data_IF_384991960805
#
_entry.id   IF_384991960805
#
_cell.length_a   1.000
_cell.length_b   1.000
_cell.length_c   1.000
_cell.angle_alpha   90.00
_cell.angle_beta   90.00
_cell.angle_gamma   90.00
#
_symmetry.space_group_name_H-M   'P 1'
#
loop_
_entity.id
_entity.type
_entity.pdbx_description
1 polymer ?
#
# COMPACT_ATOMS: atom_id res chain seq x y z
N UNK A 1 -24.95 23.96 45.50
CA UNK A 1 -25.19 24.72 44.13
C UNK A 1 -23.55 24.69 43.12
N UNK A 2 -24.62 23.64 42.13
CA UNK A 2 -23.88 23.79 40.69
C UNK A 2 -22.43 23.89 40.14
N UNK A 3 -21.91 22.70 40.27
CA UNK A 3 -20.47 22.89 38.91
C UNK A 3 -20.69 21.74 38.20
N UNK A 4 -21.76 22.20 36.89
CA UNK A 4 -22.04 21.27 35.82
C UNK A 4 -21.61 22.36 34.95
N UNK A 5 -20.58 22.51 34.42
CA UNK A 5 -20.97 22.86 32.54
C UNK A 5 -18.78 23.30 32.43
N UNK A 6 -18.21 22.30 32.06
CA UNK A 6 -17.20 22.11 31.33
C UNK A 6 -16.25 21.26 31.33
N UNK A 7 -17.35 20.26 30.17
CA UNK A 7 -16.24 19.28 29.33
C UNK A 7 -17.09 18.80 28.35
N UNK A 8 -17.07 19.57 27.47
CA UNK A 8 -17.84 19.46 26.18
C UNK A 8 -16.84 20.48 24.81
N UNK A 9 -15.84 20.06 24.83
CA UNK A 9 -15.02 20.58 23.48
C UNK A 9 -13.38 20.00 23.88
N UNK A 10 -13.59 18.66 22.67
CA UNK A 10 -12.24 17.98 22.28
C UNK A 10 -12.44 16.88 22.32
N UNK A 11 -12.23 16.15 21.28
CA UNK A 11 -12.00 14.95 20.55
C UNK A 11 -13.33 14.37 19.51
N UNK A 12 -13.17 14.82 18.66
CA UNK A 12 -13.18 14.31 17.21
C UNK A 12 -12.31 13.87 16.61
N UNK A 13 -11.63 13.03 17.67
CA UNK A 13 -10.97 11.51 16.80
C UNK A 13 -11.56 11.03 16.34
N UNK A 14 -11.06 10.58 14.52
CA UNK A 14 -11.60 9.46 13.49
C UNK A 14 -11.64 8.24 14.46
N UNK A 15 -12.96 7.48 14.14
CA UNK A 15 -12.81 5.68 14.64
C UNK A 15 -11.90 5.14 14.09
N UNK A 16 -10.36 5.38 14.38
CA UNK A 16 -9.41 4.20 14.72
C UNK A 16 -9.12 3.39 15.77
N UNK A 17 -10.22 2.84 16.34
CA UNK A 17 -10.30 2.24 17.70
C UNK A 17 -10.94 0.54 17.81
N UNK A 18 -10.29 0.09 16.64
CA UNK A 18 -10.26 -1.58 17.18
C UNK A 18 -8.76 -2.01 16.84
N UNK A 19 -8.24 -1.93 17.70
CA UNK A 19 -6.80 -3.21 18.26
C UNK A 19 -6.42 -2.89 19.50
N UNK A 20 -6.96 -2.99 20.34
CA UNK A 20 -6.08 -3.24 21.95
C UNK A 20 -5.95 -4.27 22.48
N UNK A 21 -5.58 -5.47 21.57
CA UNK A 21 -4.56 -6.26 22.11
C UNK A 21 -3.39 -5.62 22.83
N UNK A 22 -3.24 -5.41 23.81
CA UNK A 22 -2.27 -4.28 24.61
C UNK A 22 -0.76 -5.54 25.30
N UNK A 23 -0.04 -5.77 24.15
CA UNK A 23 1.61 -5.45 23.85
C UNK A 23 1.75 -4.13 23.40
N UNK A 24 2.78 -2.77 24.12
CA UNK A 24 2.23 -2.14 23.62
C UNK A 24 3.97 -2.43 22.47
N UNK A 25 3.62 -1.97 21.18
CA UNK A 25 5.01 -2.02 20.39
C UNK A 25 6.23 -1.55 21.02
N UNK A 26 7.31 -2.54 20.54
CA UNK A 26 8.78 -1.90 20.63
C UNK A 26 8.93 -0.36 20.58
N UNK A 27 8.26 -0.09 19.53
CA UNK A 27 8.43 0.97 18.81
C UNK A 27 7.32 2.37 19.98
N UNK A 28 6.30 2.05 19.88
CA UNK A 28 5.48 2.53 21.43
C UNK A 28 6.56 2.81 22.71
N UNK A 29 6.35 1.43 23.29
CA UNK A 29 7.21 1.59 24.83
C UNK A 29 8.56 2.01 24.64
N UNK A 30 9.50 2.26 23.89
CA UNK A 30 10.60 2.86 23.65
C UNK A 30 10.33 4.58 23.80
N UNK A 31 11.30 4.80 24.52
CA UNK A 31 12.02 6.00 24.79
C UNK A 31 12.73 6.88 24.11
N UNK A 32 12.63 7.94 23.34
CA UNK A 32 13.94 8.22 22.12
C UNK A 32 14.48 9.62 22.66
N UNK A 33 14.31 9.98 24.30
CA UNK A 33 14.91 10.70 24.93
C UNK A 33 16.44 10.94 24.61
N UNK A 34 16.46 11.81 24.19
CA UNK A 34 18.57 12.04 23.94
C UNK A 34 18.79 11.42 22.23
N UNK A 35 17.98 10.45 22.06
CA UNK A 35 18.80 9.50 20.94
C UNK A 35 18.36 10.15 19.49
N UNK A 36 19.42 9.91 18.62
CA UNK A 36 19.33 10.56 17.22
C UNK A 36 18.78 9.45 16.36
N UNK A 37 16.99 9.18 16.20
CA UNK A 37 16.55 7.68 15.33
C UNK A 37 16.63 8.22 13.76
N UNK A 38 17.46 7.10 13.19
CA UNK A 38 17.34 6.93 11.61
C UNK A 38 16.20 6.25 11.17
N UNK A 39 15.55 6.85 10.44
CA UNK A 39 14.39 6.26 9.98
C UNK A 39 14.72 6.14 8.13
N UNK A 40 14.03 4.89 7.94
CA UNK A 40 13.74 4.75 6.66
C UNK A 40 12.78 5.05 6.31
N UNK A 41 12.34 6.00 5.72
CA UNK A 41 10.26 6.59 4.74
C UNK A 41 10.79 6.43 3.52
N UNK A 42 9.10 6.55 3.35
CA UNK A 42 8.85 5.95 1.79
C UNK A 42 8.60 7.28 1.01
N UNK A 43 9.33 8.86 0.92
CA UNK A 43 9.28 9.82 0.64
C UNK A 43 9.10 9.58 -1.50
N UNK A 44 8.74 8.74 -1.99
CA UNK A 44 8.83 8.45 -3.20
C UNK A 44 7.56 9.35 -3.85
N UNK A 45 7.21 10.44 -3.73
CA UNK A 45 5.99 11.19 -4.09
C UNK A 45 6.04 11.60 -5.19
N UNK A 46 4.71 11.70 -6.11
CA UNK A 46 4.64 12.41 -7.35
C UNK A 46 4.88 13.83 -6.86
N UNK A 47 5.81 14.25 -8.32
CA UNK A 47 6.01 16.09 -8.37
C UNK A 47 5.60 16.22 -9.66
N UNK A 48 5.26 17.22 -9.79
CA UNK A 48 4.29 17.90 -10.65
C UNK A 48 5.86 18.79 -11.57
N UNK A 49 5.80 19.58 -12.50
CA UNK A 49 6.74 20.56 -13.31
C UNK A 49 8.07 21.03 -12.90
N UNK A 50 7.01 21.93 -11.66
CA UNK A 50 7.37 22.99 -10.96
C UNK A 50 7.85 22.14 -9.32
N UNK A 51 8.23 20.87 -9.53
CA UNK A 51 8.67 20.06 -8.08
C UNK A 51 7.70 20.64 -6.88
N UNK A 52 6.26 20.94 -7.33
CA UNK A 52 5.13 20.37 -6.23
C UNK A 52 4.41 19.35 -5.73
N UNK A 53 4.87 19.04 -5.08
CA UNK A 53 4.16 17.45 -4.24
C UNK A 53 2.79 17.35 -4.72
N UNK A 54 2.21 16.36 -5.70
CA UNK A 54 0.88 16.25 -6.42
C UNK A 54 -0.09 15.13 -5.52
N UNK A 55 0.41 14.38 -4.70
CA UNK A 55 0.01 13.24 -3.13
C UNK A 55 1.11 12.91 -2.32
N UNK A 56 0.51 13.82 -1.03
CA UNK A 56 1.54 13.55 0.13
C UNK A 56 1.20 12.34 0.93
N UNK A 57 0.57 11.53 0.53
CA UNK A 57 0.21 9.87 1.47
C UNK A 57 0.89 9.41 1.78
N UNK A 58 2.42 9.24 1.15
CA UNK A 58 3.29 8.47 1.74
C UNK A 58 4.18 9.04 2.76
N UNK A 59 3.70 10.33 2.63
CA UNK A 59 4.58 11.66 4.01
C UNK A 59 3.90 11.56 5.16
N UNK A 60 2.52 11.84 4.80
CA UNK A 60 1.53 11.81 5.54
C UNK A 60 2.26 10.15 6.66
N UNK A 61 1.99 8.87 5.94
CA UNK A 61 1.63 8.14 7.28
C UNK A 61 2.88 8.03 7.66
N UNK A 62 4.01 8.67 7.67
CA UNK A 62 5.00 8.56 8.67
C UNK A 62 5.07 9.33 9.34
N UNK A 63 4.80 10.41 9.51
CA UNK A 63 4.14 11.66 10.42
C UNK A 63 4.30 11.29 11.93
N UNK A 64 3.14 10.64 12.59
CA UNK A 64 2.71 10.01 13.83
C UNK A 64 4.20 9.24 14.40
N UNK A 65 4.86 8.35 13.25
CA UNK A 65 6.24 7.57 14.01
C UNK A 65 7.35 9.02 14.15
N UNK A 66 7.74 10.09 13.18
CA UNK A 66 8.78 10.93 13.56
C UNK A 66 7.68 12.16 14.76
N UNK A 67 6.69 12.15 14.93
CA UNK A 67 6.19 12.96 16.07
C UNK A 67 6.21 11.87 17.38
N UNK A 68 6.29 10.74 17.12
CA UNK A 68 6.61 9.99 18.93
C UNK A 68 7.87 10.98 19.16
N UNK A 69 9.02 10.29 18.13
CA UNK A 69 10.16 9.92 18.68
C UNK A 69 10.71 11.92 18.95
N UNK A 70 10.28 12.84 18.25
CA UNK A 70 10.21 14.57 18.70
C UNK A 70 9.65 14.84 20.00
N UNK A 71 8.33 13.82 20.11
CA UNK A 71 7.77 14.06 21.46
C UNK A 71 8.29 13.45 23.05
N UNK A 72 9.09 12.51 22.52
CA UNK A 72 10.48 11.51 23.75
C UNK A 72 10.94 12.90 23.65
N UNK A 73 11.16 13.84 22.66
CA UNK A 73 12.73 14.60 23.13
C UNK A 73 13.49 14.16 22.38
N UNK A 74 13.67 13.05 21.46
CA UNK A 74 14.88 13.05 20.39
C UNK A 74 14.96 13.43 19.34
N UNK A 75 15.82 13.13 18.61
CA UNK A 75 16.08 13.98 16.97
C UNK A 75 15.88 12.86 16.13
N UNK A 76 15.97 13.41 14.49
CA UNK A 76 15.30 12.50 13.89
C UNK A 76 16.60 12.35 12.77
N UNK A 77 16.41 11.64 12.28
CA UNK A 77 17.82 11.40 10.80
C UNK A 77 16.53 10.84 9.54
N UNK A 78 16.25 11.25 8.52
CA UNK A 78 15.34 10.87 7.31
C UNK A 78 16.39 10.34 6.17
N UNK A 79 15.86 9.01 5.99
CA UNK A 79 16.59 8.49 4.49
C UNK A 79 15.39 8.26 3.70
N UNK A 80 15.40 8.88 2.83
CA UNK A 80 14.41 7.88 1.43
C UNK A 80 15.05 7.99 0.07
N UNK A 81 14.49 7.75 -0.90
CA UNK A 81 14.60 7.81 -2.06
C UNK A 81 13.31 8.38 -3.03
N UNK A 82 13.99 8.97 -3.70
CA UNK A 82 12.78 9.64 -5.23
C UNK A 82 12.88 9.33 -6.51
N UNK A 83 11.98 9.16 -6.95
CA UNK A 83 12.05 8.51 -8.16
C UNK A 83 13.18 7.38 -8.55
N UNK A 84 13.78 7.13 -10.03
CA UNK A 84 14.65 6.27 -10.47
C UNK A 84 15.91 7.11 -11.28
N UNK A 85 16.94 7.72 -10.75
CA UNK A 85 17.81 8.10 -11.15
C UNK A 85 18.67 7.31 -11.41
N UNK A 86 19.42 7.49 -12.67
CA UNK A 86 20.25 6.20 -13.44
C UNK A 86 21.96 6.54 -13.39
N UNK A 87 21.89 8.25 -13.47
CA UNK A 87 23.47 8.85 -13.63
C UNK A 87 23.94 9.11 -12.37
N UNK A 88 23.16 9.21 -11.13
CA UNK A 88 24.15 9.79 -10.20
C UNK A 88 22.95 11.17 -9.57
N UNK A 89 23.69 11.90 -9.08
CA UNK A 89 22.38 13.25 -8.24
C UNK A 89 22.18 14.26 -9.52
N UNK A 90 20.83 14.45 -9.78
CA UNK A 90 20.21 15.20 -10.24
C UNK A 90 19.24 16.17 -9.54
N UNK A 91 18.87 17.19 -10.23
CA UNK A 91 17.80 18.39 -9.48
C UNK A 91 16.71 18.06 -9.43
N UNK A 92 16.27 17.12 -10.48
CA UNK A 92 14.52 16.43 -10.67
C UNK A 92 14.27 15.57 -9.47
N UNK A 93 15.57 14.79 -8.86
CA UNK A 93 15.32 13.95 -8.33
C UNK A 93 16.13 13.86 -6.17
N UNK A 94 16.27 15.57 -6.41
CA UNK A 94 16.56 15.74 -5.54
C UNK A 94 15.62 16.16 -3.66
N UNK A 95 15.78 15.44 -2.35
CA UNK A 95 15.12 15.20 -1.67
C UNK A 95 14.44 16.37 -0.73
N UNK A 96 15.56 17.85 -1.13
CA UNK A 96 15.37 19.17 -0.67
C UNK A 96 14.26 20.04 -1.54
N UNK A 97 13.44 19.13 -2.14
CA UNK A 97 11.89 20.13 -2.93
C UNK A 97 10.97 19.42 -2.02
N UNK A 98 10.77 17.60 -0.91
CA UNK A 98 10.51 17.93 -0.15
C UNK A 98 10.35 18.48 1.23
N UNK A 99 11.73 19.26 1.11
CA UNK A 99 11.79 20.16 2.44
C UNK A 99 10.97 21.13 3.66
N UNK A 100 10.13 21.67 2.88
CA UNK A 100 9.39 23.07 2.88
C UNK A 100 7.85 22.34 3.35
N UNK A 101 7.52 21.06 2.35
CA UNK A 101 6.17 20.48 2.33
C UNK A 101 6.23 19.46 4.14
N UNK A 102 7.61 19.03 4.39
CA UNK A 102 7.97 18.26 5.64
C UNK A 102 7.80 19.20 6.92
N UNK A 103 8.50 20.32 6.69
CA UNK A 103 8.12 21.14 7.78
C UNK A 103 6.51 21.83 7.83
N UNK A 104 5.98 22.06 7.23
CA UNK A 104 4.25 22.19 6.87
C UNK A 104 3.51 20.89 7.50
N UNK A 105 3.94 19.52 7.47
CA UNK A 105 3.56 18.39 7.86
C UNK A 105 3.65 18.18 9.54
N UNK A 106 4.96 18.63 9.92
CA UNK A 106 5.80 18.42 11.08
C UNK A 106 5.19 20.00 12.28
N UNK A 107 4.08 20.91 11.82
CA UNK A 107 3.38 21.35 12.18
C UNK A 107 5.04 23.03 12.77
N UNK A 108 6.01 23.32 11.69
CA UNK A 108 6.78 24.26 11.61
C UNK A 108 7.69 23.40 12.33
N UNK A 109 7.91 22.35 12.90
CA UNK A 109 9.22 21.48 13.27
C UNK A 109 10.98 22.04 12.69
N UNK A 110 11.71 22.02 12.83
CA UNK A 110 13.32 22.63 12.29
C UNK A 110 13.33 21.40 11.46
N UNK A 111 13.26 21.42 10.18
CA UNK A 111 14.25 20.37 9.20
C UNK A 111 15.16 20.95 8.51
N UNK A 112 16.32 20.30 8.73
CA UNK A 112 17.78 20.70 8.54
C UNK A 112 17.35 19.74 7.17
N UNK A 113 18.21 19.64 6.16
CA UNK A 113 18.68 18.99 4.67
C UNK A 113 20.37 19.02 4.72
N UNK A 114 20.63 17.67 4.29
CA UNK A 114 21.80 17.23 4.04
C UNK A 114 22.00 17.20 2.46
N UNK A 115 23.02 17.64 1.68
CA UNK A 115 22.99 17.36 0.18
C UNK A 115 23.56 16.37 -0.36
N UNK A 116 24.18 15.48 0.73
CA UNK A 116 24.53 13.88 0.55
C UNK A 116 23.98 12.88 1.49
N UNK A 117 24.65 11.72 1.43
CA UNK A 117 23.78 10.94 2.00
C UNK A 117 24.83 10.29 3.17
N UNK A 118 26.23 10.57 2.70
CA UNK A 118 26.73 9.88 3.31
C UNK A 118 28.16 10.91 3.68
N UNK A 119 28.81 11.90 3.22
CA UNK A 119 29.60 12.85 2.84
C UNK A 119 29.55 13.81 4.15
N UNK A 120 30.88 14.80 4.27
CA UNK A 120 31.02 15.29 5.72
C UNK A 120 29.47 16.54 5.94
N UNK A 121 28.56 16.60 4.76
CA UNK A 121 27.57 17.53 5.06
C UNK A 121 26.42 16.71 5.90
N UNK A 122 26.24 15.33 5.66
CA UNK A 122 25.64 14.47 6.36
C UNK A 122 25.93 14.45 7.69
N UNK A 123 27.20 14.13 8.06
CA UNK A 123 27.82 13.64 9.17
C UNK A 123 27.90 14.90 10.19
N UNK A 124 27.86 16.30 9.64
CA UNK A 124 28.45 17.33 10.41
C UNK A 124 27.23 17.96 11.01
N UNK A 125 26.13 17.27 10.29
CA UNK A 125 24.22 17.96 10.32
C UNK A 125 23.88 16.89 11.06
N UNK A 126 24.24 15.75 11.55
CA UNK A 126 23.29 15.02 11.70
C UNK A 126 24.48 15.10 13.50
N UNK A 127 25.65 15.21 13.79
CA UNK A 127 26.44 15.46 14.91
C UNK A 127 26.30 16.39 15.57
N UNK A 128 25.48 17.63 14.69
CA UNK A 128 24.97 19.13 15.57
C UNK A 128 23.12 18.89 15.69
N UNK A 129 22.72 18.37 15.11
CA UNK A 129 21.62 17.66 15.21
C UNK A 129 20.74 17.97 16.96
N UNK A 130 20.12 18.60 16.94
CA UNK A 130 19.50 18.87 18.31
C UNK A 130 18.11 18.07 18.82
N UNK A 131 17.54 17.95 20.06
CA UNK A 131 16.85 17.03 20.16
C UNK A 131 15.59 17.95 19.99
N UNK A 132 14.03 17.44 19.24
CA UNK A 132 13.20 18.16 18.62
C UNK A 132 13.55 18.83 17.26
N UNK A 133 14.78 18.14 16.86
CA UNK A 133 15.19 18.79 15.34
C UNK A 133 14.71 17.41 13.95
N UNK A 134 14.72 17.93 12.64
CA UNK A 134 14.80 16.19 12.29
C UNK A 134 16.02 16.80 11.13
N UNK A 135 16.90 16.57 10.43
CA UNK A 135 17.76 16.03 9.22
C UNK A 135 17.17 14.98 8.06
N UNK A 136 16.74 15.92 7.24
CA UNK A 136 16.94 14.78 5.79
C UNK A 136 17.67 15.09 4.95
N UNK A 137 18.69 13.62 4.66
CA UNK A 137 19.88 13.43 3.71
C UNK A 137 18.70 13.13 2.74
N UNK A 138 20.55 13.81 1.83
CA UNK A 138 19.80 13.28 0.09
C UNK A 138 19.54 11.94 -0.36
N UNK A 139 18.88 12.02 -1.76
CA UNK A 139 18.56 10.78 -2.33
C UNK A 139 19.19 9.60 -2.74
N UNK A 140 19.23 8.54 -1.52
CA UNK A 140 19.43 7.07 -1.13
C UNK A 140 19.98 6.66 -2.75
N UNK A 141 19.19 6.92 -3.64
CA UNK A 141 19.59 6.06 -5.11
C UNK A 141 20.23 6.85 -5.90
N UNK A 142 20.99 8.50 -5.43
CA UNK A 142 21.85 8.86 -5.81
C UNK A 142 22.87 7.74 -5.79
N UNK A 143 23.27 7.07 -4.68
CA UNK A 143 24.12 5.78 -4.74
C UNK A 143 24.16 4.46 -5.29
N UNK A 144 24.44 3.89 -6.18
CA UNK A 144 24.21 2.33 -6.65
C UNK A 144 24.25 1.90 -5.57
N UNK A 145 25.08 1.60 -4.34
CA UNK A 145 25.08 0.76 -3.40
C UNK A 145 23.94 0.65 -2.68
N UNK A 146 23.20 1.63 -2.50
CA UNK A 146 21.62 1.57 -1.71
C UNK A 146 20.95 0.49 -2.87
N UNK A 147 20.59 0.06 -4.11
CA UNK A 147 19.92 -0.71 -4.52
C UNK A 147 20.78 -1.81 -5.09
N UNK A 148 22.01 -1.84 -4.50
CA UNK A 148 22.48 -3.47 -4.85
C UNK A 148 22.64 -3.80 -2.86
N UNK A 149 22.43 -3.51 -2.37
CA UNK A 149 22.57 -3.48 -0.98
C UNK A 149 23.70 -3.78 -0.36
N UNK A 150 24.66 -3.07 -0.44
CA UNK A 150 26.36 -2.74 -0.45
C UNK A 150 26.36 -2.26 1.35
N UNK A 151 27.40 -3.25 1.89
CA UNK A 151 27.71 -3.61 3.09
C UNK A 151 28.18 -2.04 3.74
N UNK A 152 29.10 -1.59 3.49
CA UNK A 152 29.86 -0.74 3.34
C UNK A 152 29.45 0.53 3.27
N UNK A 153 28.14 0.89 2.47
CA UNK A 153 27.43 2.04 2.28
C UNK A 153 26.28 2.03 3.67
N UNK A 154 25.97 0.85 3.91
CA UNK A 154 25.08 0.71 4.83
C UNK A 154 25.62 1.09 6.39
N UNK A 155 27.02 0.45 6.30
CA UNK A 155 27.42 0.96 7.32
C UNK A 155 28.40 1.91 7.90
N UNK A 156 27.68 2.81 6.70
CA UNK A 156 28.15 4.76 6.44
C UNK A 156 27.31 5.27 6.66
N UNK A 157 25.97 4.63 6.36
CA UNK A 157 24.93 5.50 6.41
C UNK A 157 23.93 5.09 8.71
N UNK A 158 24.69 3.72 8.64
CA UNK A 158 24.01 3.31 10.57
C UNK A 158 25.07 4.34 11.24
N UNK A 159 26.06 5.19 10.88
CA UNK A 159 26.47 5.79 12.10
C UNK A 159 26.10 7.20 11.80
N UNK A 160 25.09 7.29 11.42
CA UNK A 160 24.34 8.89 11.28
C UNK A 160 23.56 9.21 12.71
N UNK A 161 23.04 7.37 13.60
CA UNK A 161 21.93 7.62 14.24
C UNK A 161 22.45 6.42 15.36
N UNK A 162 21.63 6.52 16.51
CA UNK A 162 22.16 5.69 17.62
C UNK A 162 21.08 4.65 17.50
N UNK A 163 19.55 4.84 16.75
CA UNK A 163 18.93 3.58 17.04
C UNK A 163 18.29 3.81 15.53
N UNK A 164 17.85 2.28 14.58
CA UNK A 164 17.68 2.53 13.65
C UNK A 164 15.73 2.04 13.42
N UNK A 165 15.06 2.93 12.63
CA UNK A 165 13.63 2.77 12.67
C UNK A 165 13.19 2.41 11.19
N UNK A 166 13.07 1.30 10.27
CA UNK A 166 12.00 0.94 9.71
C UNK A 166 10.61 1.34 9.31
N UNK A 167 10.46 2.46 8.14
CA UNK A 167 8.98 2.64 8.42
C UNK A 167 8.77 3.00 6.96
N UNK A 168 9.18 2.23 6.25
CA UNK A 168 9.08 2.07 4.03
C UNK A 168 8.81 0.80 4.02
N UNK A 169 7.10 0.51 4.52
CA UNK A 169 6.31 -0.50 4.25
C UNK A 169 6.88 -0.94 2.26
N UNK A 170 6.52 -0.12 1.43
CA UNK A 170 6.53 0.01 0.20
C UNK A 170 7.64 -0.49 -0.30
N UNK A 171 9.37 -0.57 0.21
CA UNK A 171 10.34 -0.77 -0.59
C UNK A 171 10.81 -2.21 0.61
N UNK A 172 9.66 -2.70 1.31
CA UNK A 172 10.18 -4.04 2.18
C UNK A 172 10.52 -5.43 1.60
N UNK A 173 9.85 -5.21 0.55
CA UNK A 173 10.61 -6.37 -0.49
C UNK A 173 11.90 -6.58 -1.23
N UNK A 174 12.81 -5.20 -0.84
CA UNK A 174 13.88 -5.25 -1.53
C UNK A 174 14.94 -5.22 -0.08
N UNK A 175 16.22 -5.99 -0.62
CA UNK A 175 17.13 -6.16 -0.19
C UNK A 175 18.38 -4.99 -0.23
N UNK A 176 18.31 -3.67 0.08
CA UNK A 176 18.89 -2.42 -0.44
C UNK A 176 19.40 -2.10 1.08
N UNK A 177 20.18 -1.47 1.18
CA UNK A 177 21.31 -1.32 1.77
C UNK A 177 20.63 -0.45 2.93
N UNK A 178 19.97 0.48 2.45
CA UNK A 178 18.65 1.52 3.96
C UNK A 178 18.02 0.53 4.77
N UNK A 179 17.59 -0.54 3.58
CA UNK A 179 15.81 -1.42 4.23
C UNK A 179 16.20 -2.44 4.86
N UNK A 180 17.40 -2.95 4.29
CA UNK A 180 17.87 -4.34 5.03
C UNK A 180 19.09 -4.64 5.45
N UNK A 181 20.13 -4.20 4.95
CA UNK A 181 21.33 -4.63 5.07
C UNK A 181 21.62 -3.88 6.33
N UNK A 182 21.61 -2.79 6.22
CA UNK A 182 21.72 -1.11 7.69
C UNK A 182 21.38 -2.40 9.00
N UNK A 183 20.18 -2.71 9.18
CA UNK A 183 19.85 -3.63 10.31
C UNK A 183 20.75 -4.33 10.80
N UNK A 184 21.91 -4.96 10.08
CA UNK A 184 22.99 -5.48 11.11
C UNK A 184 23.48 -5.08 11.97
N UNK A 185 23.80 -3.80 11.56
CA UNK A 185 24.62 -2.98 12.14
C UNK A 185 24.06 -2.28 13.57
N UNK A 186 22.77 -2.62 14.22
CA UNK A 186 21.83 -1.85 15.01
C UNK A 186 21.46 -3.38 15.73
N UNK A 187 21.72 -3.48 17.10
CA UNK A 187 21.75 -4.43 18.05
C UNK A 187 20.16 -4.49 17.98
N UNK A 188 19.38 -5.66 18.32
CA UNK A 188 18.27 -6.32 18.42
C UNK A 188 17.09 -5.29 19.29
N UNK A 189 17.97 -4.56 20.14
CA UNK A 189 16.97 -3.56 20.76
C UNK A 189 17.07 -1.70 20.39
N UNK A 190 17.94 -2.12 19.31
CA UNK A 190 18.32 -0.32 18.97
C UNK A 190 17.98 -0.62 17.04
N UNK A 191 17.01 -1.52 16.48
CA UNK A 191 16.08 -1.72 15.74
C UNK A 191 14.86 -1.99 15.90
N UNK A 192 13.79 -1.36 15.01
CA UNK A 192 12.63 -1.43 15.17
C UNK A 192 11.78 -1.24 14.23
N UNK A 193 10.66 -1.30 13.82
CA UNK A 193 9.55 -0.79 12.92
C UNK A 193 9.23 0.21 13.41
N UNK A 194 8.87 1.35 12.67
CA UNK A 194 7.92 2.14 12.90
C UNK A 194 6.28 2.50 12.66
N UNK A 195 5.81 3.25 13.19
CA UNK A 195 4.06 3.06 12.96
C UNK A 195 3.50 2.65 11.92
N UNK A 196 4.06 3.12 11.14
CA UNK A 196 3.13 2.86 9.46
C UNK A 196 3.54 1.71 9.38
N UNK A 197 4.59 0.82 9.49
CA UNK A 197 5.28 -0.40 9.04
C UNK A 197 4.85 -1.07 10.11
N UNK A 198 4.41 -1.28 11.34
CA UNK A 198 3.50 -1.78 12.47
C UNK A 198 2.35 -2.27 11.77
N UNK A 199 1.37 -0.87 11.57
CA UNK A 199 0.49 -1.08 10.88
C UNK A 199 0.35 -1.93 9.59
N UNK A 200 1.22 -1.43 8.69
CA UNK A 200 1.03 -2.67 7.64
C UNK A 200 1.37 -3.85 7.71
N UNK A 201 2.20 -4.53 8.38
CA UNK A 201 2.59 -5.91 9.03
C UNK A 201 1.18 -6.55 9.40
N UNK A 202 1.05 -5.98 10.75
CA UNK A 202 -0.18 -6.46 11.34
C UNK A 202 -1.86 -5.93 10.41
N UNK A 203 -2.14 -5.51 9.56
CA UNK A 203 -2.70 -5.32 8.10
C UNK A 203 -2.71 -6.49 7.29
N UNK A 204 -1.79 -6.80 6.86
CA UNK A 204 -1.46 -8.07 6.37
C UNK A 204 -1.23 -9.24 6.97
N UNK A 205 -0.65 -9.28 8.32
CA UNK A 205 -1.19 -10.61 9.18
C UNK A 205 -2.53 -10.99 9.10
N UNK A 206 -3.09 -9.96 9.40
CA UNK A 206 -4.48 -9.80 9.90
C UNK A 206 -4.93 -11.00 8.39
N UNK A 207 -5.27 -10.45 7.62
CA UNK A 207 -5.53 -11.08 5.81
C UNK A 207 -4.99 -12.54 5.75
N UNK A 208 -3.66 -12.36 6.03
CA UNK A 208 -3.22 -14.09 5.88
C UNK A 208 -2.90 -15.08 6.84
N UNK A 209 -3.20 -14.64 7.98
CA UNK A 209 -3.11 -15.82 8.93
C UNK A 209 -4.37 -15.43 10.52
N UNK A 210 -5.03 -14.35 10.35
CA UNK A 210 -5.77 -14.08 11.11
C UNK A 210 -7.58 -13.69 10.74
N UNK A 211 -7.91 -14.09 9.68
CA UNK A 211 -9.05 -13.99 8.44
C UNK A 211 -10.43 -14.27 9.44
N UNK A 212 -11.13 -13.67 9.37
CA UNK A 212 -12.35 -14.06 9.85
C UNK A 212 -13.31 -14.58 9.19
N UNK A 213 -14.05 -15.67 9.30
CA UNK A 213 -15.11 -15.88 7.46
C UNK A 213 -16.87 -15.50 7.67
N UNK A 214 -17.17 -15.18 6.93
CA UNK A 214 -16.57 -15.38 5.42
C UNK A 214 -15.55 -14.41 4.95
N UNK A 215 -14.53 -14.69 4.50
CA UNK A 215 -13.47 -14.26 4.09
C UNK A 215 -13.62 -13.91 2.38
N UNK A 216 -13.67 -12.83 1.88
CA UNK A 216 -13.94 -11.93 0.40
C UNK A 216 -12.52 -11.63 -0.42
N UNK A 217 -11.66 -12.61 -0.76
CA UNK A 217 -10.93 -11.44 -1.76
C UNK A 217 -11.68 -10.76 -3.10
N UNK A 218 -11.14 -9.68 -3.47
CA UNK A 218 -11.67 -9.01 -4.44
C UNK A 218 -10.21 -8.14 -5.27
N UNK A 219 -10.34 -9.45 -6.91
CA UNK A 219 -9.53 -9.33 -7.35
C UNK A 219 -9.48 -9.26 -8.78
N UNK A 220 -9.13 -7.81 -9.27
CA UNK A 220 -8.95 -6.90 -10.41
C UNK A 220 -8.06 -6.67 -10.55
N UNK A 221 -7.91 -5.54 -12.16
CA UNK A 221 -7.03 -5.81 -12.87
C UNK A 221 -6.71 -6.35 -14.22
N UNK A 222 -6.02 -5.85 -15.15
CA UNK A 222 -5.73 -6.40 -16.22
C UNK A 222 -5.09 -7.66 -16.92
N UNK A 223 -4.36 -8.35 -15.71
CA UNK A 223 -3.74 -9.58 -16.57
C UNK A 223 -3.76 -10.94 -15.05
N UNK A 224 -4.15 -11.66 -15.42
CA UNK A 224 -4.67 -12.95 -14.81
C UNK A 224 -2.46 -13.30 -14.27
N UNK A 225 -1.27 -13.47 -15.12
CA UNK A 225 -0.24 -13.60 -15.05
C UNK A 225 0.47 -12.94 -13.85
N UNK A 226 0.21 -11.52 -13.77
CA UNK A 226 0.97 -10.81 -12.17
C UNK A 226 -0.18 -11.27 -10.87
N UNK A 227 -1.11 -12.17 -11.14
CA UNK A 227 -2.05 -11.98 -9.63
C UNK A 227 -2.23 -13.87 -9.35
N UNK A 228 -1.20 -15.14 -10.24
CA UNK A 228 -1.88 -16.13 -10.25
C UNK A 228 -1.13 -16.72 -8.77
N UNK A 229 -0.03 -15.85 -8.46
CA UNK A 229 0.26 -16.96 -6.63
C UNK A 229 -0.79 -15.99 -5.80
N UNK A 230 -1.28 -14.73 -6.03
CA UNK A 230 -2.00 -14.04 -5.23
C UNK A 230 -3.10 -14.93 -5.05
N UNK A 231 -3.49 -14.99 -6.23
CA UNK A 231 -5.14 -16.00 -5.94
C UNK A 231 -4.66 -17.74 -5.47
N UNK A 232 -3.49 -18.36 -5.81
CA UNK A 232 -3.30 -19.82 -5.18
C UNK A 232 -2.99 -19.60 -3.57
N UNK A 233 -2.53 -18.77 -3.41
CA UNK A 233 -2.23 -18.13 -1.69
C UNK A 233 -3.92 -18.24 -1.27
N UNK A 234 -4.50 -17.00 -1.52
CA UNK A 234 -5.86 -16.80 -1.07
C UNK A 234 -6.66 -17.79 -1.32
N UNK A 235 -6.56 -18.82 -2.07
CA UNK A 235 -7.34 -20.18 -2.10
C UNK A 235 -7.09 -20.92 -0.54
N UNK A 236 -6.39 -20.66 0.09
CA UNK A 236 -6.17 -21.69 1.34
C UNK A 236 -6.63 -20.94 2.36
N UNK A 237 -7.19 -19.73 2.36
CA UNK A 237 -7.80 -19.43 3.65
C UNK A 237 -9.26 -18.21 3.00
N UNK A 238 -9.58 -17.72 1.59
CA UNK A 238 -11.18 -17.21 1.57
C UNK A 238 -11.83 -18.16 1.39
N UNK A 239 -13.07 -17.36 1.76
CA UNK A 239 -13.94 -18.18 1.34
C UNK A 239 -14.97 -18.12 0.02
N UNK A 240 -14.53 -16.71 -0.48
CA UNK A 240 -15.12 -15.90 -2.10
C UNK A 240 -13.81 -15.52 -2.60
N UNK A 241 -13.69 -15.45 -4.01
CA UNK A 241 -12.78 -14.57 -4.49
C UNK A 241 -13.72 -14.31 -5.45
N UNK A 242 -13.42 -12.81 -5.72
CA UNK A 242 -14.29 -12.10 -6.87
C UNK A 242 -13.21 -11.70 -7.82
N UNK A 243 -13.04 -11.99 -9.28
CA UNK A 243 -12.43 -11.76 -10.08
C UNK A 243 -13.10 -10.82 -11.29
N UNK A 244 -12.40 -9.75 -11.34
CA UNK A 244 -13.09 -8.25 -12.13
C UNK A 244 -11.95 -7.94 -12.95
N UNK A 245 -12.20 -6.80 -13.78
CA UNK A 245 -11.46 -6.18 -14.60
C UNK A 245 -11.09 -7.29 -15.67
N UNK A 246 -9.95 -6.55 -16.56
CA UNK A 246 -9.15 -7.19 -17.68
C UNK A 246 -9.38 -8.58 -17.71
N UNK A 247 -8.55 -9.23 -16.53
CA UNK A 247 -8.22 -10.52 -16.07
C UNK A 247 -9.25 -11.47 -16.02
N UNK A 248 -10.34 -11.19 -15.82
CA UNK A 248 -11.95 -11.59 -16.19
C UNK A 248 -12.21 -12.45 -17.45
N UNK A 249 -11.84 -11.54 -18.07
CA UNK A 249 -12.23 -12.13 -20.10
C UNK A 249 -11.47 -13.33 -19.92
N UNK A 250 -10.37 -13.43 -19.38
CA UNK A 250 -9.10 -14.52 -19.48
C UNK A 250 -10.32 -16.08 -18.75
N UNK A 251 -10.78 -15.81 -18.04
CA UNK A 251 -10.94 -17.05 -17.19
C UNK A 251 -12.32 -17.09 -17.61
N UNK A 252 -13.12 -16.43 -18.56
CA UNK A 252 -14.23 -16.43 -19.60
C UNK A 252 -14.08 -17.02 -20.70
N UNK A 253 -13.14 -16.11 -20.93
CA UNK A 253 -12.56 -17.27 -22.38
C UNK A 253 -11.91 -18.68 -22.27
N UNK A 254 -11.12 -19.37 -21.32
CA UNK A 254 -10.63 -20.33 -20.85
C UNK A 254 -12.17 -21.47 -20.60
N UNK A 255 -13.26 -21.20 -20.05
CA UNK A 255 -14.58 -21.92 -19.66
C UNK A 255 -15.28 -21.78 -21.63
N UNK A 256 -14.90 -21.47 -22.48
CA UNK A 256 -15.63 -21.52 -23.53
C UNK A 256 -16.18 -20.21 -24.36
N UNK A 257 -16.30 -19.00 -23.56
CA UNK A 257 -16.91 -17.86 -24.00
C UNK A 257 -16.47 -17.21 -24.90
N UNK A 258 -17.29 -15.90 -25.59
CA UNK A 258 -16.99 -15.56 -26.59
C UNK A 258 -17.15 -13.98 -25.97
N UNK A 259 -15.52 -13.51 -25.96
CA UNK A 259 -15.31 -12.08 -24.90
C UNK A 259 -14.95 -11.43 -25.83
N UNK A 260 -15.84 -11.04 -27.46
CA UNK A 260 -15.33 -10.19 -28.52
C UNK A 260 -13.68 -9.68 -28.61
N UNK A 261 -13.42 -8.16 -28.61
CA UNK A 261 -12.06 -7.65 -28.82
C UNK A 261 -11.44 -7.52 -27.01
N UNK A 262 -12.27 -7.85 -26.23
CA UNK A 262 -12.04 -7.89 -24.48
C UNK A 262 -10.40 -8.20 -24.64
N UNK A 263 -9.63 -7.71 -23.67
CA UNK A 263 -8.53 -8.03 -22.86
C UNK A 263 -8.19 -9.65 -22.75
N UNK A 264 -7.50 -10.58 -23.32
CA UNK A 264 -7.47 -11.79 -22.83
C UNK A 264 -6.01 -11.88 -22.84
N UNK A 265 -5.48 -12.83 -21.96
CA UNK A 265 -3.88 -13.33 -21.99
C UNK A 265 -4.30 -15.41 -22.23
N UNK A 266 -4.25 -15.16 -23.87
CA UNK A 266 -4.17 -16.17 -24.84
C UNK A 266 -3.91 -17.77 -24.12
N UNK A 267 -2.10 -17.50 -23.24
CA UNK A 267 -1.36 -18.49 -23.12
C UNK A 267 -1.44 -18.44 -21.93
N UNK A 268 -2.36 -17.84 -21.09
CA UNK A 268 -2.93 -18.42 -19.81
C UNK A 268 -4.31 -18.97 -19.52
N UNK A 269 -4.79 -19.62 -20.43
CA UNK A 269 -5.94 -20.13 -20.95
C UNK A 269 -5.93 -21.54 -19.97
N UNK A 270 -5.00 -22.28 -19.98
CA UNK A 270 -4.92 -23.66 -18.89
C UNK A 270 -4.66 -22.88 -17.51
N UNK A 271 -3.66 -22.09 -17.13
CA UNK A 271 -3.85 -21.76 -15.53
C UNK A 271 -5.33 -21.12 -15.60
N UNK A 272 -5.75 -20.34 -16.06
CA UNK A 272 -7.44 -20.36 -15.43
C UNK A 272 -7.89 -21.12 -15.38
N UNK A 273 -7.91 -21.99 -15.81
CA UNK A 273 -9.30 -23.41 -15.82
C UNK A 273 -8.09 -24.10 -14.31
N UNK A 274 -7.00 -24.24 -14.04
CA UNK A 274 -6.37 -24.51 -13.22
C UNK A 274 -6.88 -24.10 -12.17
N UNK A 275 -6.52 -23.12 -12.08
CA UNK A 275 -6.88 -21.81 -10.71
C UNK A 275 -8.66 -22.40 -10.61
N UNK A 276 -9.59 -22.02 -11.35
CA UNK A 276 -10.87 -22.57 -10.91
C UNK A 276 -11.33 -23.85 -10.32
N UNK A 277 -10.84 -25.05 -10.59
CA UNK A 277 -10.29 -26.12 -10.44
C UNK A 277 -9.57 -26.19 -8.93
N UNK A 278 -9.30 -25.72 -8.54
CA UNK A 278 -7.89 -25.76 -7.62
C UNK A 278 -9.00 -25.10 -6.39
N UNK A 279 -9.86 -24.28 -6.85
CA UNK A 279 -11.09 -23.49 -6.01
C UNK A 279 -12.36 -24.50 -5.85
N UNK A 280 -12.68 -25.44 -6.84
CA UNK A 280 -13.72 -26.32 -6.38
C UNK A 280 -13.04 -26.97 -5.51
N UNK A 281 -11.78 -27.90 -5.48
CA UNK A 281 -11.39 -28.29 -4.69
C UNK A 281 -11.15 -28.14 -3.57
N UNK A 282 -10.81 -27.02 -3.19
CA UNK A 282 -10.64 -26.32 -1.68
C UNK A 282 -12.19 -25.92 -1.35
N UNK A 283 -13.12 -25.70 -2.00
CA UNK A 283 -14.44 -25.30 -1.27
C UNK A 283 -14.30 -23.77 -1.61
N UNK A 284 -13.89 -22.89 -2.04
CA UNK A 284 -13.27 -21.75 -2.66
C UNK A 284 -14.71 -20.69 -3.78
N UNK A 285 -15.41 -20.40 -3.31
CA UNK A 285 -16.12 -19.89 -4.67
C UNK A 285 -15.54 -18.60 -5.59
N UNK A 286 -15.08 -19.16 -6.60
CA UNK A 286 -14.97 -17.90 -7.43
C UNK A 286 -16.40 -17.34 -8.19
N UNK A 287 -16.17 -15.96 -8.16
CA UNK A 287 -17.45 -15.45 -8.83
C UNK A 287 -16.75 -14.40 -10.05
N UNK A 288 -16.95 -14.79 -10.91
CA UNK A 288 -17.10 -14.26 -12.44
C UNK A 288 -17.99 -13.04 -12.49
N UNK A 289 -17.77 -12.09 -13.19
CA UNK A 289 -19.08 -11.16 -13.79
C UNK A 289 -19.93 -11.76 -14.64
N UNK A 290 -20.89 -11.63 -14.33
CA UNK A 290 -22.42 -12.30 -15.35
C UNK A 290 -22.64 -11.87 -16.29
N UNK A 291 -22.25 -10.34 -16.39
CA UNK A 291 -22.75 -9.16 -17.10
C UNK A 291 -21.59 -8.01 -17.25
N UNK A 292 -21.42 -7.66 -18.40
CA UNK A 292 -20.60 -6.34 -18.43
C UNK A 292 -21.17 -5.17 -19.14
N UNK A 293 -20.09 -3.95 -18.78
CA UNK A 293 -20.66 -2.93 -19.62
C UNK A 293 -19.50 -2.57 -21.10
N UNK A 294 -19.93 -3.16 -21.99
CA UNK A 294 -19.05 -2.99 -23.22
C UNK A 294 -18.79 -1.79 -23.87
N UNK A 295 -17.94 -1.29 -24.78
CA UNK A 295 -17.32 -0.57 -25.86
C UNK A 295 -17.10 -1.12 -26.66
N UNK A 296 -17.05 -0.03 -28.21
CA UNK A 296 -16.62 -0.29 -29.53
C UNK A 296 -14.96 -0.20 -29.58
N UNK A 297 -14.70 0.83 -28.48
CA UNK A 297 -13.29 1.23 -28.51
C UNK A 297 -12.90 1.97 -27.37
N UNK A 298 -11.69 1.55 -26.63
CA UNK A 298 -10.88 2.01 -26.06
C UNK A 298 -10.87 3.48 -25.41
N UNK A 299 -11.73 4.13 -25.33
CA UNK A 299 -11.77 5.52 -25.02
C UNK A 299 -13.09 5.69 -24.34
N UNK A 300 -12.48 7.61 -23.61
CA UNK A 300 -13.81 7.57 -22.94
C UNK A 300 -14.94 8.07 -23.48
N UNK A 301 -14.83 8.48 -24.82
CA UNK A 301 -16.33 8.97 -25.79
C UNK A 301 -17.15 7.79 -26.52
N UNK A 302 -16.23 6.25 -26.18
CA UNK A 302 -16.87 5.00 -26.85
C UNK A 302 -18.05 5.25 -26.89
N UNK A 303 -18.72 4.81 -27.52
CA UNK A 303 -20.17 4.28 -27.47
C UNK A 303 -20.58 3.04 -26.38
N UNK A 304 -21.46 2.70 -25.69
CA UNK A 304 -21.25 1.98 -24.56
C UNK A 304 -22.49 1.36 -24.76
N UNK A 305 -22.52 -0.36 -24.98
CA UNK A 305 -23.35 -1.21 -24.27
C UNK A 305 -23.79 -2.17 -23.35
N UNK A 306 -24.70 -3.17 -23.30
CA UNK A 306 -24.16 -3.59 -22.23
C UNK A 306 -24.44 -5.40 -22.56
N UNK A 307 -23.54 -6.39 -21.92
CA UNK A 307 -23.65 -7.95 -22.67
C UNK A 307 -23.28 -8.83 -21.46
N UNK A 308 -23.80 -10.09 -21.28
CA UNK A 308 -23.70 -11.29 -20.74
C UNK A 308 -21.73 -11.16 -21.10
N UNK A 309 -20.93 -11.72 -19.84
CA UNK A 309 -19.37 -11.70 -20.08
C UNK A 309 -18.85 -12.74 -20.64
N UNK A 310 -19.48 -13.67 -20.87
CA UNK A 310 -19.34 -14.96 -21.56
C UNK A 310 -19.76 -14.54 -22.95
N UNK A 311 -20.79 -13.64 -23.58
CA UNK A 311 -21.27 -13.75 -24.71
C UNK A 311 -21.06 -12.55 -25.63
N UNK A 312 -20.31 -11.57 -25.53
CA UNK A 312 -19.99 -10.08 -26.03
C UNK A 312 -19.50 -10.13 -27.52
N UNK A 313 -20.23 -9.61 -28.05
CA UNK A 313 -20.31 -9.38 -29.64
C UNK A 313 -19.24 -9.12 -30.03
N UNK A 314 -18.48 -9.68 -31.84
CA UNK A 314 -17.35 -9.40 -32.54
C UNK A 314 -17.14 -7.80 -32.17
N UNK A 315 -15.87 -6.81 -32.40
CA UNK A 315 -16.19 -5.48 -32.48
C UNK A 315 -16.46 -4.72 -31.37
N UNK A 316 -16.68 -5.53 -30.10
CA UNK A 316 -16.89 -4.99 -28.82
C UNK A 316 -16.42 -5.65 -27.78
N UNK A 317 -15.80 -4.62 -26.88
CA UNK A 317 -14.80 -5.23 -25.48
C UNK A 317 -15.16 -4.59 -23.91
N UNK A 318 -15.13 -5.39 -22.99
CA UNK A 318 -15.65 -5.16 -22.17
C UNK A 318 -14.90 -4.17 -21.08
N UNK A 319 -15.20 -3.54 -20.42
CA UNK A 319 -14.57 -2.46 -20.02
C UNK A 319 -14.67 -2.04 -18.31
N UNK A 320 -15.81 -2.75 -17.86
CA UNK A 320 -16.40 -2.78 -16.21
C UNK A 320 -17.36 -3.77 -16.48
N UNK A 321 -17.74 -4.04 -15.15
CA UNK A 321 -18.50 -5.03 -14.50
C UNK A 321 -20.11 -4.33 -14.49
N UNK A 322 -21.12 -5.47 -15.38
CA UNK A 322 -22.35 -4.78 -15.18
C UNK A 322 -23.30 -4.75 -14.25
N UNK A 323 -24.68 -4.58 -14.24
CA UNK A 323 -25.41 -4.26 -13.09
C UNK A 323 -25.82 -5.55 -12.55
N UNK A 324 -25.60 -6.94 -12.88
CA UNK A 324 -26.15 -7.97 -12.41
C UNK A 324 -25.16 -7.83 -11.50
N UNK A 325 -23.75 -7.98 -12.11
CA UNK A 325 -22.70 -8.75 -11.22
C UNK A 325 -22.74 -7.78 -10.47
N UNK A 326 -22.40 -6.38 -10.36
CA UNK A 326 -22.02 -5.30 -9.49
C UNK A 326 -23.14 -6.06 -8.07
N UNK A 327 -24.85 -6.01 -8.38
CA UNK A 327 -25.33 -6.98 -7.15
C UNK A 327 -24.92 -8.11 -6.91
N UNK A 328 -24.57 -8.70 -7.53
CA UNK A 328 -24.03 -10.05 -7.04
C UNK A 328 -22.90 -9.77 -6.06
N UNK A 329 -21.45 -9.27 -6.89
CA UNK A 329 -20.18 -9.08 -5.76
C UNK A 329 -20.72 -8.40 -4.68
N UNK A 330 -22.10 -6.86 -4.67
CA UNK A 330 -22.62 -6.74 -3.65
C UNK A 330 -22.71 -7.41 -2.19
N UNK A 331 -23.55 -8.46 -2.70
CA UNK A 331 -24.17 -9.38 -2.23
C UNK A 331 -23.25 -9.83 -1.32
N UNK A 332 -22.53 -10.50 -2.01
CA UNK A 332 -20.93 -11.47 -1.66
C UNK A 332 -19.98 -10.29 -0.43
N UNK A 333 -19.82 -9.50 -1.22
CA UNK A 333 -19.36 -8.58 -0.10
C UNK A 333 -19.54 -7.90 1.24
N UNK A 334 -21.00 -7.88 0.97
CA UNK A 334 -21.54 -7.32 2.72
C UNK A 334 -21.96 -8.43 3.75
N UNK A 335 -21.61 -9.87 2.60
CA UNK A 335 -21.51 -10.53 4.47
C UNK A 335 -20.26 -11.17 5.10
N UNK A 336 -19.32 -10.36 4.36
CA UNK A 336 -17.65 -11.07 4.26
C UNK A 336 -17.72 -10.42 6.31
N UNK A 337 -16.52 -11.13 6.52
CA UNK A 337 -15.98 -11.17 8.16
C UNK A 337 -14.20 -9.81 7.52
N UNK A 338 -13.78 -10.73 6.93
CA UNK A 338 -12.64 -10.02 6.57
C UNK A 338 -12.53 -9.65 5.03
N UNK A 339 -12.48 -8.75 4.09
CA UNK A 339 -11.98 -8.24 2.88
C UNK A 339 -10.65 -7.49 2.55
N UNK A 340 -10.15 -8.40 1.21
CA UNK A 340 -9.27 -8.10 0.30
C UNK A 340 -9.33 -7.28 -0.63
N UNK A 341 -9.38 -6.09 -0.91
CA UNK A 341 -9.48 -5.98 -1.88
C UNK A 341 -8.37 -4.83 -2.99
N UNK A 342 -7.98 -5.78 -4.41
CA UNK A 342 -6.45 -5.32 -5.19
C UNK A 342 -7.01 -5.80 -6.35
N UNK A 343 -7.17 -4.63 -7.00
CA UNK A 343 -7.31 -4.18 -8.28
C UNK A 343 -9.20 -3.54 -8.52
N UNK A 344 -9.14 -2.69 -9.65
CA UNK A 344 -10.48 -1.88 -10.11
C UNK A 344 -11.13 -3.54 -11.16
N UNK A 345 -12.36 -3.35 -10.98
CA UNK A 345 -13.37 -3.98 -11.63
C UNK A 345 -13.55 -3.90 -12.97
N UNK A 346 -13.49 -2.09 -13.82
CA UNK A 346 -13.03 -1.37 -15.04
C UNK A 346 -12.24 -0.58 -14.80
N UNK A 347 -12.67 0.47 -16.32
CA UNK A 347 -11.49 1.40 -16.77
C UNK A 347 -12.06 2.59 -15.42
N UNK A 348 -11.76 2.47 -13.89
CA UNK A 348 -12.29 3.46 -13.57
C UNK A 348 -11.77 5.03 -13.63
N UNK A 349 -10.76 5.04 -14.42
CA UNK A 349 -10.30 6.29 -14.69
C UNK A 349 -11.36 7.60 -15.56
N UNK A 350 -12.34 6.49 -16.82
CA UNK A 350 -12.82 6.97 -17.35
C UNK A 350 -14.58 6.87 -16.91
N UNK A 351 -14.78 8.13 -17.02
CA UNK A 351 -16.77 7.96 -16.16
C UNK A 351 -17.71 6.86 -16.74
N UNK A 352 -17.79 6.66 -18.00
CA UNK A 352 -18.68 5.53 -18.36
C UNK A 352 -18.02 3.98 -18.11
N UNK A 353 -16.57 3.99 -17.62
CA UNK A 353 -16.74 2.39 -16.84
C UNK A 353 -16.03 2.52 -15.18
N UNK A 354 -16.37 3.54 -14.76
CA UNK A 354 -16.29 3.86 -13.40
C UNK A 354 -17.22 2.61 -12.19
N UNK A 355 -18.58 2.61 -13.15
CA UNK A 355 -19.69 2.29 -11.75
C UNK A 355 -19.36 0.93 -11.06
N UNK A 356 -18.76 -0.46 -11.88
CA UNK A 356 -18.41 -1.10 -11.09
C UNK A 356 -17.56 -1.24 -10.34
N UNK A 357 -16.23 -0.39 -10.48
CA UNK A 357 -15.26 -0.22 -9.35
C UNK A 357 -15.91 0.77 -8.08
N UNK A 358 -17.00 1.67 -8.52
CA UNK A 358 -17.27 2.81 -7.33
C UNK A 358 -18.14 2.32 -6.45
N UNK A 359 -18.56 1.04 -7.06
CA UNK A 359 -20.01 0.10 -6.07
C UNK A 359 -19.35 -0.99 -5.31
N UNK A 360 -18.32 -1.42 -5.82
CA UNK A 360 -17.62 -2.83 -4.95
C UNK A 360 -16.74 -1.67 -4.09
N UNK A 361 -16.06 -0.29 -4.34
CA UNK A 361 -15.65 0.57 -3.22
C UNK A 361 -16.91 0.97 -2.12
N UNK A 362 -18.24 1.01 -2.34
CA UNK A 362 -19.53 1.22 -2.07
C UNK A 362 -19.52 0.39 -0.93
N UNK A 363 -19.76 -1.04 -1.69
CA UNK A 363 -19.93 -1.91 -0.52
C UNK A 363 -19.05 -2.82 0.69
N UNK A 364 -17.90 -2.10 -0.26
CA UNK A 364 -16.58 -2.43 1.05
C UNK A 364 -16.52 -1.46 2.30
N UNK A 365 -17.06 -0.23 1.81
CA UNK A 365 -17.50 1.05 3.21
C UNK A 365 -18.57 0.41 4.00
N UNK A 366 -19.44 0.00 3.30
CA UNK A 366 -21.07 -0.53 4.02
C UNK A 366 -20.87 -1.71 4.79
N UNK A 367 -19.82 -2.37 4.43
CA UNK A 367 -19.48 -4.11 5.13
C UNK A 367 -18.67 -3.32 6.47
N UNK A 368 -17.54 -2.32 6.02
CA UNK A 368 -16.75 -2.26 6.92
C UNK A 368 -16.99 -1.30 8.58
N UNK A 369 -18.15 -0.45 7.51
CA UNK A 369 -19.60 0.32 9.02
C UNK A 369 -20.22 -0.94 9.35
N UNK A 370 -20.57 -1.99 8.90
CA UNK A 370 -20.93 -2.91 10.12
C UNK A 370 -20.05 -4.52 10.60
N UNK A 371 -18.91 -3.66 10.67
CA UNK A 371 -17.74 -4.72 11.45
C UNK A 371 -17.00 -5.25 10.70
N UNK A 372 -16.84 -5.58 9.46
CA UNK A 372 -15.98 -6.58 8.60
C UNK A 372 -14.53 -5.44 8.72
N UNK A 373 -13.51 -6.25 8.65
CA UNK A 373 -12.01 -5.65 8.76
C UNK A 373 -11.89 -5.49 6.49
N UNK A 374 -11.54 -4.46 6.60
CA UNK A 374 -11.31 -4.24 5.30
C UNK A 374 -9.71 -3.70 5.03
N UNK A 375 -9.19 -4.63 4.24
CA UNK A 375 -7.93 -4.16 3.69
C UNK A 375 -7.79 -3.73 2.11
N UNK A 376 -7.61 -2.64 1.54
CA UNK A 376 -7.23 -2.09 0.24
C UNK A 376 -6.00 -1.83 -0.11
N UNK A 377 -5.55 -2.22 -1.14
CA UNK A 377 -4.10 -2.64 -1.51
C UNK A 377 -4.01 -2.57 -3.20
N UNK A 378 -2.42 -2.03 -3.52
CA UNK A 378 -2.65 -2.09 -5.05
C UNK A 378 -2.48 -0.44 -5.17
N UNK A 379 -1.45 -0.08 -6.06
CA UNK A 379 -1.95 1.37 -6.51
C UNK A 379 -3.62 1.74 -6.92
N UNK A 380 -3.80 1.49 -7.88
CA UNK A 380 -4.97 1.27 -8.93
C UNK A 380 -6.17 1.24 -7.56
N UNK A 381 -6.09 0.41 -6.44
CA UNK A 381 -7.38 -0.05 -5.69
C UNK A 381 -6.89 1.22 -5.08
N UNK A 382 -6.17 1.52 -4.36
CA UNK A 382 -5.38 2.76 -3.86
C UNK A 382 -5.97 4.00 -4.56
N UNK A 383 -5.70 4.29 -5.73
CA UNK A 383 -6.03 5.30 -6.18
C UNK A 383 -7.70 5.30 -6.31
N UNK A 384 -8.13 4.36 -6.41
CA UNK A 384 -10.25 4.44 -6.70
C UNK A 384 -10.93 4.55 -5.55
N UNK A 385 -9.96 3.89 -4.50
CA UNK A 385 -10.44 4.24 -2.89
C UNK A 385 -10.98 5.83 -2.38
N UNK A 386 -9.76 6.41 -3.18
CA UNK A 386 -9.22 7.74 -2.38
C UNK A 386 -10.23 8.68 -3.77
N UNK A 387 -10.17 8.48 -4.90
CA UNK A 387 -11.14 9.07 -6.18
C UNK A 387 -12.52 9.12 -5.98
N UNK A 388 -12.92 7.73 -4.79
CA UNK A 388 -14.44 7.53 -4.53
C UNK A 388 -14.61 8.63 -3.39
N UNK A 389 -13.69 8.83 -2.64
CA UNK A 389 -14.06 9.13 -0.91
C UNK A 389 -14.39 8.55 -0.20
N UNK A 390 -13.60 7.20 0.11
CA UNK A 390 -14.08 6.05 0.71
C UNK A 390 -12.90 5.36 1.43
N UNK A 391 -11.52 6.26 1.37
CA UNK A 391 -10.68 5.96 2.23
C UNK A 391 -10.12 6.06 3.50
N UNK A 392 -11.38 6.74 4.38
CA UNK A 392 -11.23 6.54 5.49
C UNK A 392 -12.60 5.72 5.95
N UNK A 393 -13.44 5.07 5.04
CA UNK A 393 -14.87 4.22 5.47
C UNK A 393 -13.78 2.98 5.26
N UNK A 394 -12.86 2.07 5.51
CA UNK A 394 -12.16 1.28 4.94
C UNK A 394 -11.19 0.96 6.18
N UNK A 395 -10.75 -0.57 6.53
CA UNK A 395 -10.54 -0.46 8.11
C UNK A 395 -8.58 -0.28 7.76
N UNK A 396 -8.18 -0.20 6.32
CA UNK A 396 -6.95 0.03 6.02
C UNK A 396 -6.78 0.26 4.65
N UNK A 397 -5.99 1.41 4.35
CA UNK A 397 -5.37 1.62 3.07
C UNK A 397 -4.15 1.54 3.01
N UNK A 398 -3.46 0.43 2.26
CA UNK A 398 -1.82 0.35 2.42
C UNK A 398 -1.31 1.16 1.18
N UNK A 399 -0.19 1.45 1.83
CA UNK A 399 1.24 2.29 1.34
C UNK A 399 1.83 1.12 0.39
N UNK A 400 1.90 0.26 0.65
CA UNK A 400 2.87 -0.94 -0.02
C UNK A 400 3.30 -1.54 -1.31
N UNK A 401 1.91 -0.86 -1.84
CA UNK A 401 1.88 -1.61 -3.50
C UNK A 401 2.59 -2.51 -3.65
N UNK A 402 3.77 -3.08 -4.67
CA UNK A 402 4.37 -3.85 -4.84
C UNK A 402 4.80 -5.13 -3.54
N UNK A 403 5.17 -4.30 -2.43
CA UNK A 403 5.70 -5.27 -1.39
C UNK A 403 4.53 -6.04 -0.34
N UNK A 404 3.08 -5.20 -0.43
CA UNK A 404 2.33 -5.91 -0.11
C UNK A 404 1.83 -6.97 -0.78
N UNK A 405 1.50 -6.68 -1.95
CA UNK A 405 1.73 -7.96 -3.31
C UNK A 405 2.60 -9.27 -3.07
N UNK A 406 3.90 -8.92 -2.53
CA UNK A 406 4.63 -9.81 -2.49
C UNK A 406 4.48 -10.96 -1.33
N UNK A 407 4.28 -10.10 -0.75
CA UNK A 407 3.82 -10.66 1.07
C UNK A 407 2.54 -11.47 1.13
N UNK A 408 1.54 -11.15 -0.36
CA UNK A 408 0.35 -11.97 -0.49
C UNK A 408 0.54 -13.28 -1.34
N UNK A 409 2.14 -13.10 -1.90
CA UNK A 409 2.56 -13.79 -2.81
C UNK A 409 3.47 -15.17 -1.82
N UNK A 410 3.08 -15.12 -0.34
CA UNK A 410 3.73 -15.73 0.68
C UNK A 410 5.45 -15.62 0.72
N UNK A 411 5.72 -14.60 -0.15
CA UNK A 411 7.47 -14.51 0.28
C UNK A 411 7.71 -13.85 1.77
N UNK A 412 9.02 -13.65 1.84
CA UNK A 412 9.61 -13.23 2.79
C UNK A 412 10.33 -11.89 2.47
N UNK A 413 9.54 -10.88 3.71
CA UNK A 413 9.89 -9.68 2.50
C UNK A 413 11.76 -8.95 3.19
N UNK A 414 12.50 -8.77 2.91
CA UNK A 414 13.61 -8.41 3.24
C UNK A 414 13.96 -7.82 4.44
N UNK A 415 13.03 -6.25 4.37
CA UNK A 415 13.08 -5.26 5.42
C UNK A 415 12.42 -5.74 6.37
N UNK A 416 11.32 -6.54 6.39
CA UNK A 416 10.69 -7.69 7.92
C UNK A 416 12.01 -7.73 8.10
N UNK A 417 12.34 -9.42 7.91
CA UNK A 417 13.22 -10.01 7.81
C UNK A 417 14.36 -9.77 8.73
N UNK A 418 15.19 -8.69 8.20
CA UNK A 418 15.99 -7.91 9.27
C UNK A 418 15.78 -7.19 10.23
N UNK A 419 14.60 -6.37 10.84
CA UNK A 419 14.07 -6.18 11.82
C UNK A 419 13.76 -7.61 13.15
N UNK A 420 13.26 -8.61 12.25
CA UNK A 420 12.65 -9.49 13.07
C UNK A 420 13.81 -11.00 13.73
N UNK A 421 14.90 -10.38 12.60
CA UNK A 421 15.68 -11.33 12.57
C UNK A 421 16.00 -12.44 12.72
N UNK A 422 15.51 -13.09 11.49
CA UNK A 422 15.37 -14.35 10.14
C UNK A 422 15.99 -14.15 9.33
#
# INVERSE_FOLDING_TARGET
MNCHILFSAIFKFSKYHIFKLITMSKFSAHNFKGQKALIRVDFNVPLDASFNITDDTRMKGTIPTIQKILGDGGSVILMSHLGRPKDGPTDKYSLKHLVNHLVKLLNGATVKFADDCIGASAYDKAASLQPGEVLLIENLRFYKEEENGDTAFAEKLSKLGDIYVNDAFGTAHRAHASTAVIAQFFPGEKKMFGLLMESEVASAEKIMHKSEKPFTAIIGGAKVSDKILIIENLLERATDIIIGGGMAYTFMKAEGGKIGSSLCEMERLDTALELLKKAEAKGVCIHLPSDSVIADKFAADANISSAPSNDIPDGWMGLDIGMNACEQFTNCIKRSKTILWNGPMGVFEMEKFQHGTKTIATAIAEATGAGAFSLVGGGDSVAAVNQFGFADKVSYVSTGGGALLEYFEGKVLPGIAAINGH
#
